data_IF_918440014771
#
_entry.id   IF_918440014771
#
_cell.length_a   1.000
_cell.length_b   1.000
_cell.length_c   1.000
_cell.angle_alpha   90.00
_cell.angle_beta   90.00
_cell.angle_gamma   90.00
#
_symmetry.space_group_name_H-M   'P 1'
#
loop_
_entity.id
_entity.type
_entity.pdbx_description
1 polymer ?
#
# COMPACT_ATOMS: atom_id res chain seq x y z
N UNK A 1 -15.55 -27.53 8.85
CA UNK A 1 -17.05 -27.07 7.80
C UNK A 1 -16.28 -26.53 6.94
N UNK A 2 -15.64 -26.58 5.54
CA UNK A 2 -15.40 -26.14 4.29
C UNK A 2 -16.14 -24.82 4.06
N UNK A 3 -15.08 -23.89 4.18
CA UNK A 3 -15.80 -22.52 3.63
C UNK A 3 -16.08 -22.72 2.62
N UNK A 4 -17.43 -22.86 2.10
CA UNK A 4 -17.88 -22.32 0.60
C UNK A 4 -17.21 -21.03 -0.30
N UNK A 5 -17.17 -21.71 -1.19
CA UNK A 5 -15.67 -20.84 -2.43
C UNK A 5 -17.10 -19.94 -3.06
N UNK A 6 -16.93 -18.31 -2.80
CA UNK A 6 -18.27 -17.30 -3.24
C UNK A 6 -17.27 -17.50 -4.42
N UNK A 7 -18.36 -18.01 -5.48
CA UNK A 7 -17.87 -17.71 -7.12
C UNK A 7 -19.52 -18.39 -7.71
N UNK A 8 -20.31 -17.10 -7.94
CA UNK A 8 -21.77 -17.68 -8.45
C UNK A 8 -21.18 -17.75 -9.94
N UNK A 9 -22.65 -17.74 -10.44
CA UNK A 9 -23.06 -18.12 -11.69
C UNK A 9 -22.38 -17.07 -12.35
N UNK A 10 -23.00 -15.81 -12.15
CA UNK A 10 -22.10 -14.55 -12.77
C UNK A 10 -20.43 -14.49 -13.31
N UNK A 11 -20.07 -14.71 -11.85
CA UNK A 11 -18.64 -15.17 -11.96
C UNK A 11 -18.37 -16.26 -12.70
N UNK A 12 -18.92 -17.05 -13.11
CA UNK A 12 -18.06 -18.81 -13.79
C UNK A 12 -18.95 -18.12 -14.82
N UNK A 13 -19.83 -17.47 -15.43
CA UNK A 13 -20.52 -16.98 -16.72
C UNK A 13 -18.68 -15.99 -17.36
N UNK A 14 -18.23 -14.96 -16.81
CA UNK A 14 -16.98 -14.06 -16.79
C UNK A 14 -16.01 -14.44 -16.93
N UNK A 15 -15.55 -15.72 -16.17
CA UNK A 15 -14.37 -16.01 -15.54
C UNK A 15 -13.85 -17.60 -16.11
N UNK A 16 -15.10 -18.31 -16.18
CA UNK A 16 -14.76 -19.63 -16.38
C UNK A 16 -15.13 -20.97 -15.28
N UNK A 17 -15.64 -21.84 -15.42
CA UNK A 17 -15.56 -22.94 -14.53
C UNK A 17 -14.82 -23.18 -13.03
N UNK A 18 -14.87 -23.06 -12.18
CA UNK A 18 -13.76 -23.70 -10.91
C UNK A 18 -13.75 -25.07 -10.96
N UNK A 19 -12.79 -25.99 -11.42
CA UNK A 19 -12.26 -27.12 -11.12
C UNK A 19 -11.43 -27.70 -9.61
N UNK A 20 -10.81 -26.90 -9.49
CA UNK A 20 -10.36 -27.06 -7.99
C UNK A 20 -10.03 -25.55 -7.22
N UNK A 21 -10.16 -25.49 -5.70
CA UNK A 21 -10.05 -24.59 -5.26
C UNK A 21 -8.86 -24.67 -3.89
N UNK A 22 -8.36 -24.31 -3.38
CA UNK A 22 -7.18 -23.60 -2.69
C UNK A 22 -7.33 -22.98 -1.33
N UNK A 23 -7.70 -22.68 -0.01
CA UNK A 23 -7.44 -21.18 0.09
C UNK A 23 -6.31 -21.10 0.89
N UNK A 24 -6.29 -19.84 0.97
CA UNK A 24 -4.47 -19.39 1.08
C UNK A 24 -4.75 -18.64 2.71
N UNK A 25 -3.31 -18.75 2.93
CA UNK A 25 -3.79 -17.72 4.12
C UNK A 25 -3.52 -16.70 4.37
N UNK A 26 -4.69 -16.29 5.03
CA UNK A 26 -4.62 -14.19 4.52
C UNK A 26 -5.31 -14.25 5.80
N UNK A 27 -5.16 -12.86 6.51
CA UNK A 27 -5.82 -11.89 7.38
C UNK A 27 -6.93 -12.68 7.36
N UNK A 28 -7.68 -12.16 9.07
CA UNK A 28 -8.84 -12.19 9.35
C UNK A 28 -9.46 -11.34 8.39
N UNK A 29 -9.14 -10.33 7.99
CA UNK A 29 -9.92 -9.43 7.23
C UNK A 29 -10.23 -9.70 5.82
N UNK A 30 -9.77 -10.67 5.30
CA UNK A 30 -10.14 -11.30 3.96
C UNK A 30 -9.88 -12.69 3.80
N UNK A 31 -10.16 -13.35 2.63
CA UNK A 31 -10.53 -15.29 2.89
C UNK A 31 -9.88 -14.95 0.99
N UNK A 32 -8.75 -15.85 0.68
CA UNK A 32 -8.25 -15.81 -0.46
C UNK A 32 -8.12 -16.87 -0.84
N UNK A 33 -8.60 -17.15 -2.52
CA UNK A 33 -8.58 -18.94 -2.66
C UNK A 33 -7.74 -18.77 -4.15
N UNK A 34 -6.96 -19.55 -4.32
CA UNK A 34 -6.01 -19.49 -5.71
C UNK A 34 -6.83 -20.70 -6.53
N UNK A 35 -7.93 -20.87 -7.36
CA UNK A 35 -8.70 -21.36 -7.76
C UNK A 35 -8.17 -22.02 -9.55
N UNK A 36 -8.35 -23.20 -9.90
CA UNK A 36 -7.79 -23.77 -11.35
C UNK A 36 -9.24 -23.94 -12.35
N UNK A 37 -9.13 -23.40 -13.34
CA UNK A 37 -10.39 -23.42 -13.77
C UNK A 37 -10.10 -24.60 -14.84
N UNK A 38 -11.27 -25.15 -15.59
CA UNK A 38 -11.77 -26.05 -16.39
C UNK A 38 -11.31 -25.80 -17.40
N UNK A 39 -10.51 -24.89 -17.99
CA UNK A 39 -9.49 -24.61 -19.11
C UNK A 39 -8.10 -24.47 -18.26
N UNK A 40 -7.66 -25.03 -17.61
CA UNK A 40 -6.56 -25.52 -16.87
C UNK A 40 -5.82 -23.64 -16.47
N UNK A 41 -5.98 -22.51 -17.13
CA UNK A 41 -6.17 -21.28 -16.46
C UNK A 41 -6.25 -21.43 -14.77
N UNK A 42 -5.84 -20.66 -13.98
CA UNK A 42 -5.44 -20.12 -12.47
C UNK A 42 -6.17 -18.67 -12.45
N UNK A 43 -6.37 -18.68 -11.20
CA UNK A 43 -7.31 -17.02 -11.18
C UNK A 43 -7.16 -17.14 -9.16
N UNK A 44 -6.90 -15.92 -8.73
CA UNK A 44 -7.63 -15.57 -7.20
C UNK A 44 -8.28 -15.48 -7.17
N UNK A 45 -9.64 -15.78 -6.39
CA UNK A 45 -10.35 -15.29 -5.63
C UNK A 45 -10.02 -14.44 -4.48
N UNK A 46 -10.44 -13.36 -3.89
CA UNK A 46 -10.45 -12.61 -2.66
C UNK A 46 -11.82 -11.96 -2.23
N UNK A 47 -12.35 -12.44 -1.28
CA UNK A 47 -13.35 -11.93 -0.61
C UNK A 47 -13.06 -10.83 0.89
N UNK A 48 -13.89 -9.63 0.84
CA UNK A 48 -13.41 -9.03 1.76
C UNK A 48 -14.54 -9.59 2.97
N UNK A 49 -13.81 -9.62 4.40
CA UNK A 49 -14.98 -10.12 5.46
C UNK A 49 -14.65 -8.78 6.33
N UNK A 50 -16.25 -8.76 7.51
CA UNK A 50 -16.62 -7.67 8.47
C UNK A 50 -15.48 -7.96 9.74
N UNK A 51 -13.65 -8.79 9.56
CA UNK A 51 -13.16 -8.85 10.34
C UNK A 51 -12.28 -7.38 10.53
N UNK A 52 -12.41 -6.82 11.85
CA UNK A 52 -11.05 -6.53 13.09
C UNK A 52 -10.73 -5.13 12.72
N UNK A 53 -11.08 -3.97 11.66
CA UNK A 53 -10.45 -3.16 11.72
C UNK A 53 -11.45 -2.07 12.27
N UNK A 54 -11.46 -1.53 13.32
CA UNK A 54 -12.00 -0.28 13.34
C UNK A 54 -12.39 0.99 12.40
N UNK A 55 -11.13 1.06 11.46
CA UNK A 55 -10.97 2.32 10.64
C UNK A 55 -11.86 2.47 9.67
N UNK A 56 -12.40 0.85 8.50
CA UNK A 56 -13.16 1.38 7.99
C UNK A 56 -13.99 0.02 7.32
N UNK A 57 -15.35 0.20 7.08
CA UNK A 57 -16.23 -1.31 6.74
C UNK A 57 -15.24 -1.89 5.94
N UNK A 58 -16.27 -3.23 5.95
CA UNK A 58 -15.60 -4.20 4.81
C UNK A 58 -16.40 -3.81 2.91
N UNK A 59 -17.25 -3.22 3.36
CA UNK A 59 -17.79 -2.48 1.92
C UNK A 59 -16.46 -1.34 1.07
N UNK A 60 -16.48 -0.65 2.51
CA UNK A 60 -15.28 1.46 1.94
C UNK A 60 -14.42 0.15 1.66
N UNK A 61 -13.44 -0.51 2.04
CA UNK A 61 -12.26 -2.00 1.61
C UNK A 61 -12.46 -2.27 0.45
N UNK A 62 -13.45 -3.17 0.25
CA UNK A 62 -13.60 -3.87 -1.34
C UNK A 62 -13.69 -2.53 -2.19
N UNK A 63 -14.36 -1.82 -1.81
CA UNK A 63 -14.81 -0.42 -3.14
C UNK A 63 -13.05 0.02 -3.26
N UNK A 64 -12.45 0.45 -2.38
CA UNK A 64 -10.79 0.83 -2.27
C UNK A 64 -10.15 -0.04 -2.87
N UNK A 65 -9.94 -1.39 -2.94
CA UNK A 65 -8.94 -1.93 -3.27
C UNK A 65 -9.37 -2.48 -5.10
N UNK A 66 -10.85 -2.18 -5.41
CA UNK A 66 -11.20 -2.63 -6.59
C UNK A 66 -10.58 -1.30 -7.75
N UNK A 67 -11.14 -0.27 -6.70
CA UNK A 67 -10.53 1.09 -7.26
C UNK A 67 -9.15 1.20 -7.59
N UNK A 68 -8.07 0.71 -6.35
CA UNK A 68 -6.42 0.87 -6.98
C UNK A 68 -6.24 -0.42 -8.11
N UNK A 69 -6.71 -1.38 -7.69
CA UNK A 69 -6.46 -1.90 -8.60
C UNK A 69 -6.76 -1.91 -10.23
N UNK A 70 -7.83 -1.18 -10.25
CA UNK A 70 -8.10 -0.77 -11.38
C UNK A 70 -7.30 0.09 -11.87
N UNK A 71 -7.39 1.00 -10.86
CA UNK A 71 -6.14 2.15 -11.92
C UNK A 71 -4.77 2.00 -11.80
N UNK A 72 -4.66 0.76 -11.11
CA UNK A 72 -2.97 0.25 -11.39
C UNK A 72 -2.88 -0.54 -12.60
N UNK A 73 -3.52 -1.08 -13.33
CA UNK A 73 -4.55 -1.61 -14.13
C UNK A 73 -4.03 -1.04 -15.66
N UNK A 74 -3.89 0.48 -15.52
CA UNK A 74 -3.42 1.48 -16.29
C UNK A 74 -1.96 1.33 -16.86
N UNK A 75 -1.22 0.89 -15.99
CA UNK A 75 0.44 0.66 -16.25
C UNK A 75 0.56 0.07 -18.10
N UNK A 76 1.38 1.11 -18.39
CA UNK A 76 1.54 1.00 -19.75
C UNK A 76 2.87 0.00 -19.37
N UNK A 77 3.61 -1.00 -20.48
CA UNK A 77 4.39 -2.13 -20.40
C UNK A 77 4.23 -2.99 -19.02
N UNK A 78 5.15 -3.19 -18.04
CA UNK A 78 5.36 -4.00 -16.77
C UNK A 78 3.85 -4.00 -15.63
N UNK A 79 2.87 -4.70 -15.74
CA UNK A 79 2.41 -4.57 -14.70
C UNK A 79 3.09 -4.52 -13.60
N UNK A 80 1.75 -3.35 -12.73
CA UNK A 80 2.35 -3.24 -11.41
C UNK A 80 1.56 -3.81 -10.33
N UNK A 81 0.31 -4.40 -10.89
CA UNK A 81 -0.52 -4.85 -9.93
C UNK A 81 -0.79 -5.83 -10.97
N UNK A 82 -2.01 -7.19 -10.33
CA UNK A 82 -2.50 -8.06 -11.15
C UNK A 82 -3.85 -7.65 -11.36
N UNK A 83 -4.12 -7.79 -12.53
CA UNK A 83 -5.47 -7.51 -13.31
C UNK A 83 -7.23 -7.94 -12.48
N UNK A 84 -8.17 -6.43 -12.63
CA UNK A 84 -9.26 -7.38 -12.24
C UNK A 84 -10.31 -7.62 -13.08
N UNK A 85 -10.59 -9.32 -12.79
CA UNK A 85 -11.07 -10.24 -14.26
C UNK A 85 -12.65 -10.01 -13.74
N UNK A 86 -12.91 -10.10 -12.19
CA UNK A 86 -14.62 -9.54 -12.33
C UNK A 86 -14.91 -9.30 -10.98
N UNK A 87 -15.99 -8.71 -10.75
CA UNK A 87 -16.07 -8.46 -9.03
C UNK A 87 -17.82 -9.04 -9.21
N UNK A 88 -18.18 -9.14 -7.56
CA UNK A 88 -19.36 -9.53 -7.23
C UNK A 88 -19.46 -8.27 -5.96
N UNK A 89 -20.24 -7.16 -5.90
CA UNK A 89 -19.59 -6.24 -4.95
C UNK A 89 -21.11 -6.30 -3.66
N UNK A 90 -21.94 -7.25 -3.92
CA UNK A 90 -22.64 -7.52 -3.08
C UNK A 90 -21.99 -8.33 -2.09
N UNK A 91 -21.18 -9.33 -2.39
CA UNK A 91 -20.70 -10.42 -1.61
C UNK A 91 -18.90 -10.12 -1.33
N UNK A 92 -18.84 -8.64 -1.80
CA UNK A 92 -17.60 -8.31 -1.95
C UNK A 92 -16.51 -9.50 -2.15
N UNK A 93 -16.67 -9.63 -3.12
CA UNK A 93 -15.86 -10.72 -4.36
C UNK A 93 -14.86 -9.75 -5.30
N UNK A 94 -13.53 -10.27 -5.40
CA UNK A 94 -12.93 -10.14 -6.74
C UNK A 94 -12.53 -11.24 -7.59
N UNK A 95 -11.77 -11.08 -8.68
CA UNK A 95 -11.59 -12.42 -8.81
C UNK A 95 -10.28 -11.70 -9.79
N UNK A 96 -9.33 -12.35 -9.67
CA UNK A 96 -7.73 -11.25 -10.02
C UNK A 96 -7.08 -12.48 -10.83
N UNK A 97 -6.60 -11.88 -11.37
CA UNK A 97 -5.02 -12.56 -12.30
C UNK A 97 -4.59 -13.48 -11.10
N UNK A 98 -4.02 -14.35 -11.69
CA UNK A 98 -2.94 -15.05 -10.70
C UNK A 98 -1.35 -15.00 -11.38
N UNK A 99 -0.80 -14.56 -10.08
CA UNK A 99 0.55 -14.54 -10.85
C UNK A 99 1.34 -15.83 -9.91
N UNK A 100 2.94 -16.17 -10.61
CA UNK A 100 3.80 -16.78 -9.82
C UNK A 100 4.16 -15.72 -9.08
N UNK A 101 4.57 -16.28 -7.83
CA UNK A 101 5.51 -15.66 -7.23
C UNK A 101 6.78 -16.50 -7.04
N UNK A 102 7.87 -15.87 -7.27
CA UNK A 102 9.24 -16.57 -7.59
C UNK A 102 9.83 -16.16 -6.20
N UNK A 103 9.37 -15.50 -5.37
CA UNK A 103 9.85 -15.50 -4.12
C UNK A 103 10.91 -14.41 -3.79
N UNK A 104 11.45 -13.44 -2.82
CA UNK A 104 12.12 -12.90 -2.73
C UNK A 104 13.62 -13.10 -2.73
N UNK A 105 14.60 -11.90 -3.37
CA UNK A 105 16.26 -11.95 -3.70
C UNK A 105 16.27 -11.03 -2.13
N UNK A 106 18.36 -11.31 -2.26
CA UNK A 106 18.82 -10.31 -1.27
C UNK A 106 18.85 -8.69 -2.25
N UNK A 107 18.75 -8.93 -3.43
CA UNK A 107 18.57 -7.95 -4.02
C UNK A 107 17.12 -7.15 -4.58
N UNK A 108 16.40 -7.49 -3.65
CA UNK A 108 14.45 -6.65 -4.10
C UNK A 108 14.40 -5.90 -4.14
N UNK A 109 15.55 -4.73 -3.92
CA UNK A 109 14.99 -3.88 -3.71
C UNK A 109 15.05 -2.49 -4.53
N UNK A 110 15.64 -2.67 -5.59
CA UNK A 110 15.65 -2.07 -6.90
C UNK A 110 14.54 -2.22 -7.52
N UNK A 111 14.12 -3.24 -7.71
CA UNK A 111 13.07 -3.73 -8.65
C UNK A 111 11.71 -3.37 -7.80
N UNK A 112 11.72 -3.20 -6.63
CA UNK A 112 10.21 -2.53 -5.96
C UNK A 112 10.61 -1.13 -6.14
N UNK A 113 11.31 -0.31 -6.09
CA UNK A 113 11.62 1.28 -6.33
C UNK A 113 11.45 1.46 -7.66
N UNK A 114 11.41 0.63 -8.40
CA UNK A 114 10.63 1.43 -9.41
C UNK A 114 9.43 0.66 -10.14
N UNK A 115 9.20 -0.57 -9.32
CA UNK A 115 7.74 -0.43 -9.42
C UNK A 115 6.53 0.34 -8.71
N UNK A 116 7.34 0.58 -7.39
CA UNK A 116 6.51 2.07 -6.82
C UNK A 116 6.73 2.81 -7.61
N UNK A 117 7.68 3.58 -8.28
CA UNK A 117 7.49 4.90 -8.77
C UNK A 117 6.52 4.57 -10.10
N UNK A 118 6.57 3.43 -11.08
CA UNK A 118 5.38 3.62 -11.80
C UNK A 118 4.00 3.44 -11.62
N UNK A 119 4.08 2.65 -10.05
CA UNK A 119 2.88 2.82 -9.96
C UNK A 119 2.18 4.16 -9.21
N UNK A 120 2.98 4.72 -8.86
CA UNK A 120 2.41 6.60 -8.11
C UNK A 120 2.73 7.26 -9.63
N UNK A 121 3.25 7.09 -10.42
CA UNK A 121 2.82 7.90 -11.87
C UNK A 121 1.96 7.79 -12.42
N UNK A 122 1.06 6.57 -12.54
CA UNK A 122 -0.36 6.44 -12.76
C UNK A 122 -1.07 7.33 -13.58
N UNK A 123 -1.47 7.75 -12.22
CA UNK A 123 -2.59 9.17 -12.05
C UNK A 123 -1.97 10.27 -11.78
N UNK A 124 -3.16 11.59 -11.84
CA UNK A 124 -2.77 12.71 -12.08
C UNK A 124 -3.76 13.68 -11.81
N UNK A 125 -4.23 14.82 -11.73
CA UNK A 125 -5.54 15.57 -11.53
C UNK A 125 -6.26 15.21 -11.56
N UNK A 126 -7.06 14.72 -13.49
CA UNK A 126 -7.77 13.99 -13.88
C UNK A 126 -8.57 12.53 -12.90
N UNK A 127 -7.86 12.11 -11.97
CA UNK A 127 -7.78 11.14 -11.27
C UNK A 127 -8.95 11.50 -9.11
N UNK A 128 -8.78 13.00 -9.64
CA UNK A 128 -9.07 13.38 -8.08
C UNK A 128 -10.66 12.68 -7.92
N UNK A 129 -10.60 12.65 -6.47
CA UNK A 129 -11.99 11.76 -6.34
C UNK A 129 -12.11 10.13 -6.72
N UNK A 130 -11.64 9.63 -7.77
CA UNK A 130 -11.61 8.44 -7.66
C UNK A 130 -11.16 7.26 -6.56
N UNK A 131 -10.03 7.95 -5.31
CA UNK A 131 -9.81 7.27 -4.43
C UNK A 131 -9.73 8.50 -3.41
N UNK A 132 -9.94 8.42 -2.01
CA UNK A 132 -9.52 8.74 -1.06
C UNK A 132 -8.27 9.59 -0.69
N UNK A 133 -8.76 11.08 -0.56
CA UNK A 133 -6.58 12.12 -0.21
C UNK A 133 -6.30 10.92 0.92
N UNK A 134 -4.87 10.49 0.74
CA UNK A 134 -3.82 9.93 1.71
C UNK A 134 -4.48 11.48 2.67
N UNK A 135 -4.44 10.73 3.82
CA UNK A 135 -4.71 11.30 4.94
C UNK A 135 -3.25 11.31 6.06
N UNK A 136 -2.43 12.78 5.41
CA UNK A 136 -1.31 13.37 6.48
C UNK A 136 -1.04 13.38 8.17
N UNK A 137 -0.63 13.63 8.57
CA UNK A 137 -0.30 13.93 9.86
C UNK A 137 -1.06 14.95 10.24
N UNK A 138 -1.90 15.24 11.20
CA UNK A 138 -3.10 16.16 11.79
C UNK A 138 -2.25 16.98 12.80
N UNK A 139 -2.90 18.07 13.38
CA UNK A 139 -2.45 19.24 14.78
C UNK A 139 -2.94 18.31 16.18
N UNK A 140 -3.77 17.06 15.66
CA UNK A 140 -4.01 16.43 16.42
C UNK A 140 -2.50 15.42 16.97
N UNK A 141 -1.97 14.70 15.99
CA UNK A 141 -0.77 14.05 15.68
C UNK A 141 -0.06 15.00 16.34
N UNK A 142 0.18 15.72 16.17
CA UNK A 142 1.22 16.58 16.35
C UNK A 142 1.65 17.02 17.79
N UNK A 143 0.10 17.17 18.29
CA UNK A 143 0.22 17.41 19.61
C UNK A 143 0.93 16.27 20.46
N UNK A 144 -0.08 15.01 20.19
CA UNK A 144 0.19 13.64 20.36
C UNK A 144 1.65 13.05 20.81
N UNK A 145 2.38 13.45 19.79
CA UNK A 145 3.77 13.52 19.41
C UNK A 145 4.42 14.36 20.50
N UNK A 146 4.45 15.97 21.10
CA UNK A 146 4.47 16.53 21.66
C UNK A 146 4.19 16.17 23.58
N UNK A 147 3.04 15.65 23.36
CA UNK A 147 2.98 15.28 24.66
C UNK A 147 4.08 13.93 24.50
N UNK A 148 3.87 12.81 23.81
CA UNK A 148 5.07 11.93 24.68
C UNK A 148 5.92 12.88 24.36
N UNK A 149 6.71 13.21 24.42
CA UNK A 149 7.79 14.17 24.19
C UNK A 149 8.23 14.73 26.00
N UNK A 150 6.87 15.57 26.23
CA UNK A 150 6.96 15.94 27.47
C UNK A 150 6.78 14.74 28.51
N UNK A 151 5.82 13.18 27.98
CA UNK A 151 6.30 12.13 28.70
C UNK A 151 7.37 11.69 29.31
N UNK A 152 8.62 11.99 28.40
CA UNK A 152 9.97 11.64 28.70
C UNK A 152 10.89 12.64 29.23
N UNK A 153 10.30 13.41 29.89
CA UNK A 153 11.30 14.85 30.05
C UNK A 153 11.86 15.42 28.99
N UNK A 154 12.04 15.65 27.60
CA UNK A 154 12.45 15.85 26.47
C UNK A 154 11.80 17.26 26.59
N UNK A 155 12.89 18.27 26.48
CA UNK A 155 12.56 19.69 26.42
C UNK A 155 12.25 19.96 25.04
N UNK A 156 11.27 20.75 24.81
CA UNK A 156 10.51 21.15 23.51
C UNK A 156 10.83 22.47 23.55
N UNK A 157 11.91 23.06 22.36
CA UNK A 157 11.61 24.31 22.45
C UNK A 157 10.68 25.15 21.30
N UNK A 158 10.36 26.34 21.62
CA UNK A 158 9.64 27.33 20.47
C UNK A 158 9.83 27.05 19.46
N UNK A 159 10.81 26.95 18.69
CA UNK A 159 11.32 26.28 16.98
C UNK A 159 11.21 25.56 16.93
N UNK A 160 10.64 24.98 17.52
CA UNK A 160 10.02 22.92 17.11
C UNK A 160 8.15 23.15 16.72
N UNK A 161 7.78 23.74 17.66
CA UNK A 161 6.28 24.21 17.67
C UNK A 161 6.01 24.44 16.24
N UNK A 162 6.50 25.92 15.81
CA UNK A 162 6.97 26.65 14.51
C UNK A 162 7.08 25.81 13.44
N UNK A 163 7.80 24.61 13.57
CA UNK A 163 8.84 23.74 12.65
C UNK A 163 7.78 22.79 12.10
N UNK A 164 6.94 22.41 13.51
CA UNK A 164 5.90 21.48 13.25
C UNK A 164 4.58 21.55 12.38
N UNK A 165 3.99 22.70 13.00
CA UNK A 165 3.12 23.76 11.81
C UNK A 165 3.36 23.69 10.77
N UNK A 166 4.49 24.42 10.17
CA UNK A 166 5.29 24.50 8.97
C UNK A 166 4.97 22.89 8.52
N UNK A 167 6.01 21.94 9.04
CA UNK A 167 5.81 20.52 8.10
C UNK A 167 4.56 20.03 8.04
N UNK A 168 3.33 20.39 8.27
CA UNK A 168 2.12 19.91 8.53
C UNK A 168 1.58 20.51 7.43
N UNK A 169 2.16 21.79 7.03
CA UNK A 169 1.32 22.41 5.55
C UNK A 169 2.17 21.74 4.60
N UNK A 170 3.28 21.46 4.44
CA UNK A 170 4.14 20.87 3.36
C UNK A 170 3.78 19.41 3.26
N UNK A 171 3.25 18.72 4.27
CA UNK A 171 2.48 17.90 4.15
C UNK A 171 1.25 17.53 3.79
N UNK A 172 0.63 18.83 3.63
CA UNK A 172 -0.88 18.59 2.97
C UNK A 172 -1.04 17.66 1.39
N UNK A 173 -1.82 17.07 1.73
CA UNK A 173 -1.64 16.22 0.50
C UNK A 173 -2.42 17.05 -1.14
N UNK A 174 -2.58 17.95 -0.98
CA UNK A 174 -3.01 18.71 -2.32
C UNK A 174 -2.01 19.64 -2.33
N UNK A 175 -1.20 19.60 -3.64
CA UNK A 175 -2.12 19.08 -4.87
C UNK A 175 -1.63 17.58 -5.40
N UNK A 176 -0.92 16.38 -4.67
CA UNK A 176 -0.45 15.90 -5.23
C UNK A 176 -1.51 14.51 -5.44
N UNK A 177 -1.59 14.00 -6.71
CA UNK A 177 -2.40 12.70 -6.90
C UNK A 177 -2.38 11.30 -7.14
N UNK A 178 -0.85 11.04 -6.39
CA UNK A 178 -0.17 9.57 -7.24
C UNK A 178 -1.02 8.73 -6.31
N UNK A 179 -1.01 7.32 -7.31
CA UNK A 179 -1.72 6.46 -6.62
C UNK A 179 -0.77 5.76 -5.64
N UNK A 180 -1.59 6.01 -4.27
CA UNK A 180 -0.67 5.01 -3.46
C UNK A 180 -1.31 3.65 -3.31
N UNK A 181 -0.14 2.87 -2.48
CA UNK A 181 -0.91 1.54 -2.22
C UNK A 181 -1.79 1.74 -0.46
N UNK A 182 -0.93 2.57 0.13
CA UNK A 182 -1.68 2.59 1.71
C UNK A 182 -0.79 1.76 2.39
N UNK A 183 -0.22 0.90 2.21
CA UNK A 183 0.96 0.05 2.72
C UNK A 183 1.62 -0.77 1.85
N UNK A 184 2.54 -0.60 1.56
CA UNK A 184 3.53 -1.02 0.64
C UNK A 184 5.19 -1.52 1.28
N UNK A 185 4.20 -2.83 2.45
CA UNK A 185 4.67 -3.27 2.98
C UNK A 185 5.36 -4.52 2.31
N UNK A 186 6.97 -4.97 2.28
CA UNK A 186 7.36 -6.36 1.78
C UNK A 186 6.76 -7.65 1.74
N UNK A 187 5.63 -7.39 2.16
CA UNK A 187 4.44 -8.55 2.38
C UNK A 187 3.09 -8.31 1.37
N UNK A 188 3.31 -7.41 0.77
CA UNK A 188 2.31 -6.77 -0.26
C UNK A 188 2.82 -6.93 -1.35
N UNK A 189 3.50 -7.40 -1.84
CA UNK A 189 4.19 -7.58 -3.09
C UNK A 189 4.54 -9.02 -3.84
N UNK A 190 4.41 -9.82 -5.15
CA UNK A 190 5.27 -10.61 -5.41
C UNK A 190 5.83 -10.26 -6.39
N UNK A 191 7.09 -11.31 -6.31
CA UNK A 191 8.10 -11.23 -7.30
C UNK A 191 7.63 -11.73 -8.72
N UNK A 192 7.54 -11.70 -9.84
CA UNK A 192 6.95 -12.19 -11.00
C UNK A 192 8.11 -12.15 -11.80
N UNK A 193 8.40 -12.77 -13.05
CA UNK A 193 9.24 -12.68 -14.48
C UNK A 193 8.92 -11.49 -14.68
N UNK A 194 8.08 -10.91 -14.81
CA UNK A 194 8.10 -9.55 -15.77
C UNK A 194 8.45 -8.19 -14.25
N UNK A 195 8.76 -8.68 -13.12
CA UNK A 195 8.86 -7.14 -12.17
C UNK A 195 8.09 -7.79 -11.04
N UNK A 196 8.20 -6.86 -10.41
CA UNK A 196 7.19 -6.67 -8.84
C UNK A 196 6.11 -6.20 -9.09
N UNK A 197 5.12 -6.49 -8.25
CA UNK A 197 3.55 -6.53 -8.84
C UNK A 197 3.01 -6.65 -7.34
N UNK A 198 2.54 -5.05 -6.85
CA UNK A 198 1.88 -4.93 -5.83
C UNK A 198 0.42 -5.64 -5.41
N UNK A 199 0.10 -5.83 -4.20
CA UNK A 199 -1.26 -6.70 -4.07
C UNK A 199 -2.12 -6.52 -2.67
N UNK A 200 -3.28 -6.30 -1.99
CA UNK A 200 -3.83 -5.85 -1.28
C UNK A 200 -3.69 -4.05 -1.14
N UNK A 201 -4.08 -3.56 -2.11
CA UNK A 201 -4.76 -2.39 -2.10
C UNK A 201 -6.16 -2.11 -1.25
N UNK A 202 -6.23 -2.38 -0.37
CA UNK A 202 -7.64 -1.84 0.66
C UNK A 202 -7.52 -0.54 1.14
N UNK A 203 -6.20 0.17 1.38
CA UNK A 203 -6.08 0.86 1.96
C UNK A 203 -5.46 2.30 0.51
N UNK A 204 -5.61 1.50 -0.42
CA UNK A 204 -5.03 2.64 -1.69
C UNK A 204 -5.72 4.21 -1.32
N UNK A 205 -4.86 5.06 -1.38
CA UNK A 205 -5.00 6.49 -1.73
C UNK A 205 -4.76 7.17 -2.62
N UNK A 206 -5.27 8.82 -2.65
CA UNK A 206 -4.26 9.47 -3.95
C UNK A 206 -3.21 10.68 -2.71
N UNK A 207 -2.31 10.78 -3.30
CA UNK A 207 -1.54 11.46 -2.46
C UNK A 207 0.09 11.49 -3.04
N UNK A 208 1.07 11.85 -2.39
CA UNK A 208 2.63 12.38 -2.48
C UNK A 208 3.30 10.59 -2.26
N UNK A 209 3.63 10.42 -3.27
CA UNK A 209 4.64 9.16 -3.61
C UNK A 209 5.98 8.88 -2.64
N UNK A 210 5.95 10.17 -2.23
CA UNK A 210 7.33 10.39 -1.17
C UNK A 210 7.04 9.96 0.32
N UNK A 211 5.52 9.88 0.49
CA UNK A 211 5.20 9.19 1.70
C UNK A 211 5.22 7.69 1.75
N UNK A 212 5.17 7.41 0.51
CA UNK A 212 5.63 5.38 0.69
C UNK A 212 7.23 5.40 0.32
N UNK A 213 7.82 6.21 -0.64
CA UNK A 213 9.33 6.19 -0.98
C UNK A 213 9.63 6.30 0.60
N UNK A 214 9.33 6.77 1.87
CA UNK A 214 10.18 7.10 3.21
C UNK A 214 9.99 5.49 3.74
N UNK A 215 9.26 4.64 3.72
CA UNK A 215 8.89 3.60 4.19
C UNK A 215 10.67 2.89 4.00
N UNK A 216 11.36 2.99 3.26
CA UNK A 216 12.79 2.06 3.02
C UNK A 216 13.82 2.75 4.42
N UNK A 217 13.78 4.04 3.89
CA UNK A 217 14.05 4.96 5.29
C UNK A 217 13.75 4.70 6.85
N UNK A 218 12.56 4.65 6.80
CA UNK A 218 12.46 4.33 8.42
C UNK A 218 12.14 2.78 8.52
N UNK A 219 12.30 2.08 7.60
CA UNK A 219 12.14 0.74 8.33
C UNK A 219 11.07 -0.14 8.12
N UNK A 220 9.77 0.34 7.34
CA UNK A 220 8.71 -0.14 7.02
C UNK A 220 7.99 -0.67 8.06
N UNK A 221 8.14 0.65 9.29
CA UNK A 221 7.04 0.64 10.61
C UNK A 221 5.95 0.05 10.71
N UNK A 222 5.39 -0.05 9.81
CA UNK A 222 3.96 -0.61 9.84
C UNK A 222 3.48 -2.52 9.31
N UNK A 223 4.73 -2.93 9.40
CA UNK A 223 5.04 -4.24 8.57
C UNK A 223 5.53 -5.10 9.65
N UNK A 224 5.36 -6.33 9.87
CA UNK A 224 5.60 -7.54 10.67
C UNK A 224 7.34 -7.52 10.56
N UNK A 225 7.32 -7.31 8.89
CA UNK A 225 9.05 -7.61 8.33
C UNK A 225 10.08 -6.33 9.02
N UNK A 226 9.32 -5.52 9.59
CA UNK A 226 10.01 -3.58 9.84
C UNK A 226 11.80 -4.75 9.73
N UNK A 227 12.72 -3.51 9.51
CA UNK A 227 13.68 -4.05 8.54
C UNK A 227 14.40 -2.69 8.86
N UNK A 228 15.87 -2.55 9.10
CA UNK A 228 17.06 -1.45 9.34
C UNK A 228 17.77 -1.68 7.50
N UNK A 229 18.05 -0.34 7.03
CA UNK A 229 18.47 -0.39 5.64
C UNK A 229 19.43 0.30 5.59
N UNK A 230 20.83 -0.29 5.36
CA UNK A 230 22.60 0.47 5.03
C UNK A 230 22.17 1.74 4.41
N UNK A 231 23.08 2.81 4.60
CA UNK A 231 22.84 3.98 3.68
C UNK A 231 22.99 4.09 2.15
N UNK A 232 23.52 3.04 1.50
CA UNK A 232 24.18 2.33 0.52
C UNK A 232 23.17 2.06 -0.70
N UNK A 233 22.47 0.84 0.04
CA UNK A 233 21.36 0.59 -0.58
C UNK A 233 19.88 1.75 -0.72
N UNK A 234 19.92 2.65 0.17
CA UNK A 234 18.74 3.71 0.00
C UNK A 234 19.15 4.84 -0.91
N UNK A 235 20.41 5.20 -0.62
CA UNK A 235 20.79 6.06 -2.14
C UNK A 235 20.66 5.32 -3.26
N UNK A 236 20.67 4.30 -3.47
CA UNK A 236 20.25 3.51 -4.86
C UNK A 236 19.20 3.64 -4.60
N UNK A 237 18.24 2.96 -4.18
CA UNK A 237 16.39 3.24 -3.70
C UNK A 237 16.11 4.44 -4.71
N UNK A 238 16.15 5.87 -3.89
CA UNK A 238 15.79 6.82 -4.00
C UNK A 238 16.11 7.22 -5.62
N UNK A 239 17.44 6.95 -5.78
CA UNK A 239 17.72 7.26 -7.54
C UNK A 239 16.82 6.83 -8.69
N UNK A 240 16.73 5.17 -8.01
CA UNK A 240 16.10 4.78 -9.00
C UNK A 240 14.65 5.12 -9.17
N UNK A 241 14.03 5.29 -8.45
CA UNK A 241 12.35 6.09 -7.57
C UNK A 241 12.05 7.27 -8.51
N UNK A 242 13.55 8.35 -8.10
CA UNK A 242 13.54 9.78 -9.03
C UNK A 242 13.22 9.36 -10.71
N UNK A 243 14.28 8.52 -10.89
CA UNK A 243 14.89 8.38 -12.33
C UNK A 243 13.48 8.15 -12.98
N UNK A 244 12.73 6.77 -12.04
CA UNK A 244 11.82 5.96 -12.84
C UNK A 244 10.48 7.16 -12.98
N UNK A 245 10.87 7.87 -12.06
CA UNK A 245 9.32 8.69 -12.06
C UNK A 245 9.78 10.33 -13.35
N UNK A 246 10.76 10.63 -13.06
CA UNK A 246 11.04 11.62 -13.93
C UNK A 246 11.15 10.99 -15.36
N UNK A 247 11.48 9.75 -15.73
CA UNK A 247 11.33 8.84 -17.37
C UNK A 247 10.03 8.96 -17.65
N UNK A 248 9.01 8.43 -16.38
CA UNK A 248 7.26 8.51 -16.59
C UNK A 248 6.23 9.72 -16.69
N UNK A 249 6.77 10.85 -16.01
CA UNK A 249 6.24 11.84 -16.08
C UNK A 249 6.68 13.26 -16.21
N UNK A 250 7.88 13.33 -16.63
CA UNK A 250 9.31 14.31 -17.36
C UNK A 250 9.00 15.12 -15.99
N UNK A 251 9.05 15.27 -14.81
CA UNK A 251 8.92 16.02 -14.12
C UNK A 251 9.67 15.45 -12.79
N UNK A 252 10.18 16.08 -12.00
CA UNK A 252 10.72 15.51 -10.70
C UNK A 252 9.96 15.25 -9.57
N UNK A 253 9.59 14.54 -8.62
CA UNK A 253 9.24 14.35 -7.74
C UNK A 253 8.98 15.59 -6.63
N UNK A 254 8.11 15.88 -6.22
CA UNK A 254 7.72 17.23 -5.88
C UNK A 254 7.83 17.02 -4.13
N UNK A 255 8.53 17.82 -3.18
CA UNK A 255 7.69 17.79 -1.66
C UNK A 255 9.77 16.85 -1.14
N UNK A 256 9.36 16.91 -0.43
CA UNK A 256 11.11 16.07 0.51
C UNK A 256 10.64 14.94 1.36
N UNK A 257 11.26 13.81 1.02
CA UNK A 257 11.51 13.15 1.61
C UNK A 257 11.80 12.95 3.30
N UNK A 258 12.66 13.98 3.82
CA UNK A 258 12.91 14.01 5.02
C UNK A 258 11.27 14.56 5.73
N UNK A 259 10.62 15.39 5.18
CA UNK A 259 9.38 15.44 5.45
C UNK A 259 8.58 14.36 5.52
N UNK A 260 8.05 14.09 4.52
CA UNK A 260 7.72 12.31 4.16
C UNK A 260 8.14 11.28 5.81
N UNK A 261 9.14 11.55 6.15
CA UNK A 261 9.74 10.78 6.89
C UNK A 261 9.24 11.21 8.27
N UNK A 262 9.54 12.27 8.68
CA UNK A 262 9.09 13.22 9.51
C UNK A 262 7.65 13.17 10.17
N UNK A 263 6.99 13.29 8.70
CA UNK A 263 5.36 12.55 9.22
C UNK A 263 5.08 11.13 9.70
N UNK A 264 5.65 10.36 9.12
CA UNK A 264 5.25 9.06 9.40
C UNK A 264 6.07 8.74 11.26
N UNK A 265 7.09 9.99 11.82
CA UNK A 265 7.25 9.53 13.19
C UNK A 265 6.02 10.59 13.97
N UNK A 266 5.58 11.58 13.66
CA UNK A 266 4.26 12.42 14.06
C UNK A 266 3.00 11.43 14.21
N UNK A 267 2.83 10.43 13.15
CA UNK A 267 2.07 9.43 12.87
C UNK A 267 1.86 8.21 14.16
N UNK A 268 3.30 8.11 14.26
CA UNK A 268 3.87 6.64 15.01
C UNK A 268 3.28 6.89 16.20
N UNK A 269 2.82 6.88 16.85
CA UNK A 269 1.77 7.14 18.50
C UNK A 269 1.70 5.88 18.36
N UNK A 270 0.63 5.19 17.93
CA UNK A 270 0.53 3.77 17.61
C UNK A 270 1.58 2.68 18.15
N UNK A 271 2.66 3.38 17.41
CA UNK A 271 4.12 2.49 17.23
C UNK A 271 4.91 2.80 19.04
N UNK A 272 4.50 3.58 19.39
CA UNK A 272 5.38 3.65 20.76
C UNK A 272 4.66 3.11 22.03
N UNK A 273 3.00 3.09 21.96
CA UNK A 273 2.09 2.03 22.45
C UNK A 273 2.32 0.83 22.66
N UNK A 274 2.38 0.15 21.13
CA UNK A 274 3.17 -1.26 21.40
C UNK A 274 4.44 -1.75 21.68
N UNK A 275 5.60 -0.86 21.06
CA UNK A 275 6.54 -1.38 21.84
C UNK A 275 7.00 -1.46 23.66
N UNK A 276 5.47 0.15 24.43
CA UNK A 276 5.51 0.00 25.61
C UNK A 276 4.78 -1.36 26.35
N UNK A 277 4.05 -1.74 25.64
CA UNK A 277 2.82 -3.35 25.39
C UNK A 277 3.89 -4.52 25.77
N UNK A 278 5.04 -4.50 24.59
CA UNK A 278 5.58 -5.91 24.90
C UNK A 278 5.28 -6.17 23.87
N UNK A 279 4.84 -5.84 22.93
CA UNK A 279 4.00 -6.57 21.63
C UNK A 279 4.84 -6.29 20.53
N UNK A 280 5.97 -5.84 20.50
CA UNK A 280 7.03 -5.97 19.45
C UNK A 280 8.07 -7.28 19.29
N UNK A 281 7.45 -8.81 18.86
CA UNK A 281 8.49 -9.10 19.00
C UNK A 281 8.45 -9.12 16.97
#
# INVERSE_FOLDING_TARGET
MLKRLPFDEALRSTVGVPERSKLLDSSPRSRVWRIRLTDRSQVIVKQITDGGDPGADADTRFAREVAGLRLAGRAVGPAVAPAVLATDPPSRVMVLEHMDDLGRTDEWMPGYAEALARLHALTGPVDKGALPAWSGPTAADAESFLALARAFDVPVPSVVLDELTALLARLDPTPHHALLHGDPCPGNDLRTADGVRFVDFERASLGNGLVELAYFRIGFPTCWCAMSVAAAPLAEVEDIYRTTWRGLTGRDVPGDLADACAGWLIQGDALVERAHRGTVD
#
